data_IF_970334254283
#
_entry.id   IF_970334254283
#
_cell.length_a   1.000
_cell.length_b   1.000
_cell.length_c   1.000
_cell.angle_alpha   90.00
_cell.angle_beta   90.00
_cell.angle_gamma   90.00
#
_symmetry.space_group_name_H-M   'P 1'
#
loop_
_entity.id
_entity.type
_entity.pdbx_description
1 polymer ?
#
# COMPACT_ATOMS: atom_id res chain seq x y z
N UNK A 1 -11.40 -30.17 15.91
CA UNK A 1 -12.65 -30.81 15.05
C UNK A 1 -12.37 -29.76 13.81
N UNK A 2 -12.08 -30.55 12.79
CA UNK A 2 -11.20 -30.33 11.15
C UNK A 2 -13.06 -29.56 10.35
N UNK A 3 -13.63 -28.29 10.73
CA UNK A 3 -14.81 -28.46 9.73
C UNK A 3 -13.95 -28.23 8.25
N UNK A 4 -15.08 -28.50 7.76
CA UNK A 4 -14.50 -28.34 5.94
C UNK A 4 -15.27 -27.18 5.28
N UNK A 5 -14.66 -26.66 4.34
CA UNK A 5 -15.23 -25.50 4.37
C UNK A 5 -15.75 -25.63 3.36
N UNK A 6 -15.44 -26.23 1.87
CA UNK A 6 -16.64 -27.01 1.15
C UNK A 6 -16.22 -28.50 0.61
N UNK A 7 -17.07 -29.59 -0.07
CA UNK A 7 -16.51 -30.84 -0.62
C UNK A 7 -16.64 -30.69 -1.75
N UNK A 8 -16.64 -29.49 -2.53
CA UNK A 8 -16.84 -29.22 -3.78
C UNK A 8 -16.06 -27.58 -4.09
N UNK A 9 -15.17 -27.75 -5.21
CA UNK A 9 -15.37 -26.18 -5.45
C UNK A 9 -13.37 -25.60 -4.66
N UNK A 10 -13.32 -24.56 -5.31
CA UNK A 10 -12.04 -23.75 -4.40
C UNK A 10 -12.08 -23.16 -3.42
N UNK A 11 -12.75 -23.72 -1.83
CA UNK A 11 -12.88 -23.31 -1.15
C UNK A 11 -12.11 -23.37 0.48
N UNK A 12 -11.79 -22.15 0.51
CA UNK A 12 -10.42 -22.48 1.72
C UNK A 12 -11.05 -21.30 2.89
N UNK A 13 -10.88 -22.21 4.17
CA UNK A 13 -11.40 -21.66 5.35
C UNK A 13 -10.65 -20.30 5.41
N UNK A 14 -11.74 -19.37 6.20
CA UNK A 14 -11.11 -17.61 6.79
C UNK A 14 -9.96 -18.44 8.16
N UNK A 15 -8.94 -18.35 7.83
CA UNK A 15 -7.86 -18.74 8.69
C UNK A 15 -6.73 -17.27 9.17
N UNK A 16 -6.94 -17.54 10.48
CA UNK A 16 -6.07 -16.31 11.60
C UNK A 16 -4.73 -17.33 12.32
N UNK A 17 -3.69 -16.59 12.00
CA UNK A 17 -2.48 -16.90 12.64
C UNK A 17 -2.28 -15.60 13.65
N UNK A 18 -2.29 -15.74 14.83
CA UNK A 18 -1.86 -14.80 15.94
C UNK A 18 -0.17 -14.99 16.30
N UNK A 19 0.64 -14.04 16.87
CA UNK A 19 1.56 -14.43 17.64
C UNK A 19 2.30 -14.51 16.62
N UNK A 20 2.13 -13.73 14.96
CA UNK A 20 3.06 -14.20 13.66
C UNK A 20 4.77 -13.37 14.02
N UNK A 21 5.56 -13.80 13.59
CA UNK A 21 6.87 -13.00 13.83
C UNK A 21 7.37 -12.44 12.44
N UNK A 22 8.01 -11.45 12.09
CA UNK A 22 8.38 -10.62 11.20
C UNK A 22 9.55 -12.05 10.20
N UNK A 23 9.78 -12.87 11.09
CA UNK A 23 10.81 -13.73 9.86
C UNK A 23 10.03 -14.89 9.44
N UNK A 24 8.89 -14.79 9.57
CA UNK A 24 7.98 -16.38 8.99
C UNK A 24 7.06 -15.72 7.50
N UNK A 25 7.12 -16.67 6.75
CA UNK A 25 7.20 -16.90 5.05
C UNK A 25 5.66 -16.45 5.00
N UNK A 26 4.46 -16.40 6.19
CA UNK A 26 3.72 -16.03 5.94
C UNK A 26 3.46 -14.45 6.39
N UNK A 27 4.36 -14.22 7.11
CA UNK A 27 4.61 -12.35 6.96
C UNK A 27 5.92 -11.89 6.08
N UNK A 28 5.82 -12.50 4.69
CA UNK A 28 6.88 -11.88 4.02
C UNK A 28 6.17 -12.14 2.61
N UNK A 29 5.46 -13.54 2.17
CA UNK A 29 5.07 -13.33 1.20
C UNK A 29 3.52 -13.66 0.73
N UNK A 30 2.93 -12.78 -0.35
CA UNK A 30 1.87 -12.30 -0.92
C UNK A 30 1.00 -14.33 -0.47
N UNK A 31 -0.08 -13.76 0.31
CA UNK A 31 -0.63 -15.38 0.35
C UNK A 31 -2.07 -15.30 -0.39
N UNK A 32 -2.71 -14.41 -1.28
CA UNK A 32 -3.60 -13.72 -2.16
C UNK A 32 -4.84 -14.70 -1.48
N UNK A 33 -5.26 -15.18 -0.30
CA UNK A 33 -6.02 -15.99 0.26
C UNK A 33 -6.82 -15.82 1.46
N UNK A 34 -7.71 -16.37 2.02
CA UNK A 34 -8.39 -15.92 3.35
C UNK A 34 -7.57 -15.94 4.60
N UNK A 35 -6.26 -15.66 4.70
CA UNK A 35 -5.05 -15.87 5.48
C UNK A 35 -4.85 -14.72 6.36
N UNK A 36 -5.11 -14.59 7.41
CA UNK A 36 -5.09 -13.26 7.96
C UNK A 36 -4.15 -13.59 9.32
N UNK A 37 -2.94 -12.45 9.62
CA UNK A 37 -1.64 -12.15 10.19
C UNK A 37 -1.65 -11.36 11.25
N UNK A 38 -1.12 -11.61 12.55
CA UNK A 38 -1.46 -10.83 13.99
C UNK A 38 -0.54 -10.64 14.49
N UNK A 39 0.21 -9.27 14.43
CA UNK A 39 1.30 -9.41 14.50
C UNK A 39 1.75 -8.46 16.17
N UNK A 40 1.94 -8.34 17.62
CA UNK A 40 2.15 -7.28 18.30
C UNK A 40 3.25 -6.41 18.01
N UNK A 41 2.82 -5.14 18.67
CA UNK A 41 4.30 -4.31 18.49
C UNK A 41 4.21 -3.33 19.72
N UNK A 42 5.03 -2.59 20.47
CA UNK A 42 4.97 -2.02 21.51
C UNK A 42 5.26 -0.34 21.21
N UNK A 43 5.89 -0.12 20.02
CA UNK A 43 6.08 1.59 20.02
C UNK A 43 5.97 1.99 18.50
N UNK A 44 5.94 3.25 18.36
CA UNK A 44 5.52 3.49 16.92
C UNK A 44 6.83 3.66 15.96
N UNK A 45 7.84 3.77 16.64
CA UNK A 45 8.87 3.76 16.02
C UNK A 45 9.44 2.17 15.79
N UNK A 46 9.20 1.70 16.59
CA UNK A 46 9.29 -0.17 16.31
C UNK A 46 8.28 -0.57 14.96
N UNK A 47 7.20 -0.31 14.92
CA UNK A 47 6.17 -0.57 13.81
C UNK A 47 6.84 -0.26 12.87
N UNK A 48 6.74 1.11 12.39
CA UNK A 48 7.30 1.86 11.88
C UNK A 48 8.26 1.18 10.90
N UNK A 49 9.58 1.29 11.50
CA UNK A 49 10.39 0.18 10.93
C UNK A 49 9.98 -1.01 10.61
N UNK A 50 9.48 -1.76 11.17
CA UNK A 50 9.12 -3.78 11.06
C UNK A 50 7.80 -2.95 10.07
N UNK A 51 6.94 -2.12 9.44
CA UNK A 51 6.10 -1.81 8.51
C UNK A 51 6.97 -1.67 7.13
N UNK A 52 7.90 -1.10 7.30
CA UNK A 52 9.06 -0.78 6.33
C UNK A 52 9.87 -1.68 5.74
N UNK A 53 10.07 -2.57 6.62
CA UNK A 53 10.68 -3.82 6.05
C UNK A 53 10.09 -4.60 5.32
N UNK A 54 10.32 -4.75 4.62
CA UNK A 54 9.41 -5.37 3.47
C UNK A 54 9.98 -4.78 1.90
N UNK A 55 9.89 -5.84 1.00
CA UNK A 55 10.19 -5.14 -0.18
C UNK A 55 8.86 -4.44 -1.25
N UNK A 56 8.27 -5.27 -0.74
CA UNK A 56 6.62 -4.38 -0.99
C UNK A 56 6.52 -2.86 -0.27
N UNK A 57 4.87 -2.07 -1.25
CA UNK A 57 5.15 -0.66 -0.88
C UNK A 57 3.84 -0.29 -1.50
N UNK A 58 2.86 -1.09 -1.67
CA UNK A 58 1.64 -0.68 -2.02
C UNK A 58 0.63 0.05 -1.56
N UNK A 59 0.15 -0.92 -0.18
CA UNK A 59 -0.99 0.64 0.51
C UNK A 59 -0.45 -0.23 1.70
N UNK A 60 -0.88 0.72 2.87
CA UNK A 60 -0.67 0.83 3.92
C UNK A 60 -2.18 1.04 5.19
N UNK A 61 -1.53 1.22 6.65
CA UNK A 61 -3.02 1.82 6.84
C UNK A 61 -2.82 1.85 8.53
N UNK A 62 -3.41 3.16 9.25
CA UNK A 62 -2.86 3.69 10.35
C UNK A 62 -4.62 3.32 11.44
N UNK A 63 -5.14 2.96 12.52
CA UNK A 63 -6.17 2.96 13.12
C UNK A 63 -5.41 3.72 14.74
N UNK A 64 -6.20 5.35 14.40
CA UNK A 64 -6.15 5.64 15.83
C UNK A 64 -7.15 7.13 16.05
N UNK A 65 -7.08 7.85 17.15
CA UNK A 65 -8.13 8.84 17.51
C UNK A 65 -7.01 10.18 17.44
N UNK A 66 -5.80 9.68 17.83
CA UNK A 66 -4.94 10.58 17.69
C UNK A 66 -3.84 11.45 16.67
N UNK A 67 -3.95 12.24 16.07
CA UNK A 67 -4.14 12.83 15.50
C UNK A 67 -2.05 13.31 14.99
N UNK A 68 -1.34 13.25 16.21
CA UNK A 68 0.00 13.23 15.96
C UNK A 68 0.34 11.99 15.57
N UNK A 69 -0.18 10.69 16.41
CA UNK A 69 0.21 9.83 15.58
C UNK A 69 -0.44 9.14 14.36
N UNK A 70 -1.71 9.72 13.94
CA UNK A 70 -2.21 9.55 12.27
C UNK A 70 -0.73 9.82 11.71
N UNK A 71 -0.43 11.39 11.69
CA UNK A 71 0.39 12.44 11.10
C UNK A 71 2.15 11.81 10.42
N UNK A 72 2.45 11.59 12.34
CA UNK A 72 3.52 10.86 12.60
C UNK A 72 3.93 9.62 11.24
N UNK A 73 2.61 8.54 11.45
CA UNK A 73 2.63 7.05 11.26
C UNK A 73 2.73 7.07 9.51
N UNK A 74 1.47 7.71 9.32
CA UNK A 74 1.37 8.36 7.51
C UNK A 74 2.33 8.38 6.88
N UNK A 75 3.16 9.51 7.46
CA UNK A 75 4.36 10.22 6.89
C UNK A 75 5.50 9.41 6.80
N UNK A 76 5.62 8.61 8.11
CA UNK A 76 6.67 7.59 8.14
C UNK A 76 6.46 6.04 7.39
N UNK A 77 5.29 5.85 6.99
CA UNK A 77 5.43 4.34 6.23
C UNK A 77 5.44 4.42 4.46
N UNK A 78 6.00 4.22 4.00
CA UNK A 78 6.96 3.51 2.67
C UNK A 78 5.66 2.98 1.82
N UNK A 79 4.98 3.61 2.02
CA UNK A 79 3.83 2.69 0.92
C UNK A 79 2.79 3.81 0.05
N UNK A 80 2.46 3.38 -1.26
CA UNK A 80 1.72 4.22 -2.14
C UNK A 80 0.89 5.06 -1.67
N UNK A 81 0.03 3.88 -1.22
CA UNK A 81 -1.63 4.99 0.03
C UNK A 81 -1.60 4.55 1.11
N UNK A 82 -2.12 5.62 1.99
CA UNK A 82 -1.83 5.45 3.17
C UNK A 82 -3.12 5.44 3.88
N UNK A 83 -3.93 4.92 4.37
CA UNK A 83 -5.47 5.17 4.66
C UNK A 83 -5.32 5.42 6.73
N UNK A 84 -6.35 6.07 7.00
CA UNK A 84 -6.29 6.70 7.90
C UNK A 84 -7.74 6.21 8.75
N UNK A 85 -7.64 5.52 9.81
CA UNK A 85 -9.22 5.15 10.04
C UNK A 85 -10.11 4.39 9.44
N UNK A 86 -9.44 3.90 8.01
CA UNK A 86 -10.23 2.96 6.96
C UNK A 86 -9.38 2.11 6.44
N UNK A 87 -9.97 1.21 5.18
CA UNK A 87 -9.20 0.54 4.63
C UNK A 87 -9.74 0.20 3.20
N UNK A 88 -9.43 0.06 2.40
CA UNK A 88 -10.03 -0.02 1.00
C UNK A 88 -10.80 0.97 0.23
N UNK A 89 -10.46 2.22 0.65
CA UNK A 89 -11.16 3.04 0.21
C UNK A 89 -10.37 3.53 -1.12
N UNK A 90 -10.93 3.35 -2.28
CA UNK A 90 -10.64 4.04 -3.33
C UNK A 90 -11.54 5.03 -4.10
N UNK A 91 -11.11 6.10 -5.03
CA UNK A 91 -12.00 6.92 -5.76
C UNK A 91 -11.41 7.64 -6.75
N UNK A 92 -11.68 7.50 -8.28
CA UNK A 92 -11.55 7.29 -9.11
C UNK A 92 -10.79 8.78 -9.29
N UNK A 93 -10.62 9.77 -8.54
CA UNK A 93 -9.65 11.20 -8.60
C UNK A 93 -8.57 10.75 -8.01
N UNK A 94 -8.27 9.51 -6.81
CA UNK A 94 -6.92 9.68 -6.15
C UNK A 94 -5.98 8.60 -6.94
N UNK A 95 -5.00 9.23 -7.00
CA UNK A 95 -4.08 8.26 -7.35
C UNK A 95 -3.30 7.01 -6.79
N UNK A 96 -3.59 5.97 -7.02
CA UNK A 96 -3.25 4.51 -6.66
C UNK A 96 -1.82 3.51 -7.33
N UNK A 97 -0.54 3.12 -6.60
CA UNK A 97 0.05 2.65 -7.18
C UNK A 97 1.35 2.79 -6.14
N UNK A 98 2.26 1.54 -6.47
CA UNK A 98 3.42 0.96 -5.81
C UNK A 98 4.31 1.93 -5.14
N UNK A 99 5.31 1.69 -4.33
CA UNK A 99 6.40 1.73 -3.77
C UNK A 99 6.82 0.79 -4.03
N UNK A 100 8.51 0.58 -4.27
CA UNK A 100 9.85 -0.42 -4.33
C UNK A 100 9.09 -1.04 -5.08
N UNK A 101 9.06 -2.67 -5.25
CA UNK A 101 8.88 -3.85 -5.84
C UNK A 101 7.05 -3.76 -6.80
N UNK A 102 6.38 -2.82 -5.53
CA UNK A 102 4.69 -2.98 -5.72
C UNK A 102 4.54 -2.24 -6.92
N UNK A 103 5.44 -1.56 -7.67
CA UNK A 103 4.78 -1.08 -8.79
C UNK A 103 6.01 0.30 -9.26
N UNK A 104 5.81 1.20 -10.66
CA UNK A 104 6.56 1.98 -11.20
C UNK A 104 5.35 2.73 -11.99
N UNK A 105 5.18 4.02 -11.12
CA UNK A 105 4.25 5.16 -11.96
C UNK A 105 2.74 5.01 -11.14
N UNK A 106 2.14 5.56 -11.40
CA UNK A 106 0.38 6.09 -10.85
C UNK A 106 -0.46 5.21 -11.75
N UNK A 107 -1.32 4.99 -11.14
CA UNK A 107 -3.19 4.91 -12.10
C UNK A 107 -4.04 5.76 -11.26
N UNK A 108 -5.33 6.16 -11.84
CA UNK A 108 -6.16 6.82 -11.26
C UNK A 108 -5.55 8.30 -10.90
N UNK A 109 -6.60 9.15 -10.92
CA UNK A 109 -6.56 10.33 -10.70
C UNK A 109 -5.49 10.94 -12.11
N UNK A 110 -5.29 12.38 -11.90
CA UNK A 110 -4.95 13.29 -12.81
C UNK A 110 -3.04 12.86 -12.89
N UNK A 111 -2.57 12.04 -12.20
CA UNK A 111 -1.15 11.29 -12.45
C UNK A 111 -1.31 10.27 -13.05
N UNK A 112 -2.35 9.83 -13.20
CA UNK A 112 -2.47 8.29 -13.73
C UNK A 112 -2.31 8.70 -15.81
N UNK A 113 -2.78 10.06 -16.28
CA UNK A 113 -2.25 10.24 -17.02
C UNK A 113 -1.13 10.45 -17.91
N UNK A 114 -0.10 11.22 -17.34
CA UNK A 114 1.52 11.21 -17.52
C UNK A 114 1.90 9.86 -18.32
N UNK A 115 1.09 9.08 -17.47
CA UNK A 115 1.67 7.59 -18.23
C UNK A 115 1.53 7.43 -19.18
N UNK A 116 0.60 7.90 -20.13
CA UNK A 116 -0.33 7.78 -21.39
C UNK A 116 -0.23 8.71 -22.34
N UNK A 117 0.63 9.58 -21.81
CA UNK A 117 1.07 11.04 -22.54
C UNK A 117 2.32 11.33 -22.71
N UNK A 118 2.88 11.18 -24.36
CA UNK A 118 3.93 11.60 -24.71
C UNK A 118 4.06 13.23 -25.05
N UNK A 119 4.92 13.90 -23.92
CA UNK A 119 5.71 15.25 -24.42
C UNK A 119 6.41 15.48 -25.35
N UNK A 120 5.59 16.43 -26.62
CA UNK A 120 6.39 16.90 -27.29
C UNK A 120 6.71 18.72 -27.34
N UNK A 121 7.94 19.23 -27.13
CA UNK A 121 8.44 20.31 -27.29
C UNK A 121 8.67 20.62 -28.26
N UNK A 122 7.93 22.02 -29.00
CA UNK A 122 8.75 22.76 -30.47
C UNK A 122 8.84 23.90 -29.65
N UNK A 123 10.23 23.99 -30.34
CA UNK A 123 11.06 25.21 -30.28
C UNK A 123 11.07 26.02 -31.69
N UNK A 124 10.33 27.73 -31.65
CA UNK A 124 11.23 28.50 -32.82
C UNK A 124 11.95 29.59 -32.62
N UNK A 125 12.85 29.91 -33.27
CA UNK A 125 13.71 31.09 -33.36
C UNK A 125 12.78 32.08 -33.59
N UNK A 126 12.88 33.16 -32.35
CA UNK A 126 12.32 34.30 -32.66
C UNK A 126 13.01 35.31 -33.04
N UNK A 127 13.18 36.63 -33.40
CA UNK A 127 13.51 37.60 -33.84
C UNK A 127 13.90 38.62 -32.45
N UNK A 128 13.36 38.11 -31.59
CA UNK A 128 13.78 39.17 -30.10
C UNK A 128 12.02 38.67 -29.05
N UNK A 129 12.65 37.87 -28.08
CA UNK A 129 11.06 37.21 -27.01
C UNK A 129 11.38 38.80 -26.35
N UNK A 130 10.33 39.16 -25.83
CA UNK A 130 10.08 39.70 -24.78
C UNK A 130 9.11 39.29 -23.44
N UNK A 131 9.06 39.87 -22.68
CA UNK A 131 8.72 38.96 -21.32
C UNK A 131 7.25 39.36 -21.14
#
# INVERSE_FOLDING_TARGET
GTRVAADRGYFIQPTVFGDVQDNMTIAREEIFGPVMQILKFKTLEEVVNRANDTKYGLAAAVFTKDIDKASYVSNGLRAGTVWINCYDVFGAQAPFGGYKASGNGRELGQYGLDNYTEVKTVTMKVPQKNS
#
